data_IF_811879704479
#
_entry.id   IF_811879704479
#
_cell.length_a   1.000
_cell.length_b   1.000
_cell.length_c   1.000
_cell.angle_alpha   90.00
_cell.angle_beta   90.00
_cell.angle_gamma   90.00
#
_symmetry.space_group_name_H-M   'P 1'
#
loop_
_entity.id
_entity.type
_entity.pdbx_description
1 polymer ?
#
# COMPACT_ATOMS: atom_id res chain seq x y z
N UNK A 1 0.94 -25.68 -64.56
CA UNK A 1 0.52 -24.26 -64.09
C UNK A 1 0.57 -24.08 -62.41
N UNK A 2 0.28 -24.99 -61.70
CA UNK A 2 0.45 -24.68 -60.07
C UNK A 2 2.65 -24.03 -60.03
N UNK A 3 3.43 -24.24 -60.31
CA UNK A 3 4.68 -23.71 -60.35
C UNK A 3 4.73 -22.42 -60.46
N UNK A 4 3.70 -21.89 -61.71
CA UNK A 4 4.29 -20.56 -61.77
C UNK A 4 3.06 -19.28 -61.22
N UNK A 5 1.93 -19.80 -61.08
CA UNK A 5 1.34 -19.27 -59.70
C UNK A 5 1.96 -18.99 -58.44
N UNK A 6 2.50 -20.22 -58.42
CA UNK A 6 3.69 -19.72 -56.72
C UNK A 6 5.01 -18.78 -56.79
N UNK A 7 5.57 -18.85 -58.23
CA UNK A 7 6.80 -17.66 -58.77
C UNK A 7 6.45 -16.25 -58.43
N UNK A 8 4.97 -16.35 -59.34
CA UNK A 8 4.41 -14.60 -59.49
C UNK A 8 3.68 -14.11 -58.05
N UNK A 9 2.80 -15.02 -57.21
CA UNK A 9 2.52 -14.71 -55.69
C UNK A 9 4.14 -14.30 -54.79
N UNK A 10 5.34 -14.79 -55.04
CA UNK A 10 6.74 -14.38 -54.45
C UNK A 10 7.19 -13.38 -54.85
N UNK A 11 7.05 -12.96 -56.59
CA UNK A 11 7.46 -11.78 -56.67
C UNK A 11 6.73 -10.16 -56.55
N UNK A 12 5.53 -10.56 -55.57
CA UNK A 12 4.34 -9.41 -55.38
C UNK A 12 4.91 -9.45 -54.31
N UNK A 13 4.99 -10.47 -52.79
CA UNK A 13 5.77 -10.50 -51.87
C UNK A 13 7.45 -9.11 -51.31
N UNK A 14 7.98 -9.69 -52.24
CA UNK A 14 9.33 -8.78 -52.50
C UNK A 14 9.36 -7.59 -53.08
N UNK A 15 8.26 -7.25 -54.10
CA UNK A 15 7.62 -5.82 -54.47
C UNK A 15 7.46 -4.60 -53.45
N UNK A 16 7.23 -5.05 -52.57
CA UNK A 16 5.66 -4.53 -51.80
C UNK A 16 7.34 -3.96 -50.57
N UNK A 17 8.24 -4.76 -50.32
CA UNK A 17 9.42 -4.38 -49.39
C UNK A 17 10.26 -3.01 -49.77
N UNK A 18 10.17 -2.94 -50.85
CA UNK A 18 11.60 -1.59 -51.85
C UNK A 18 10.46 -0.35 -51.86
N UNK A 19 9.46 -0.05 -50.81
CA UNK A 19 8.94 1.21 -51.24
C UNK A 19 9.31 1.98 -49.93
N UNK A 20 9.99 1.81 -49.00
CA UNK A 20 10.09 2.19 -47.55
C UNK A 20 11.36 3.13 -47.43
N UNK A 21 12.82 3.59 -48.26
CA UNK A 21 13.43 3.92 -48.34
C UNK A 21 13.13 5.11 -49.52
N UNK A 22 12.73 6.24 -49.18
CA UNK A 22 12.92 7.79 -50.25
C UNK A 22 13.00 8.60 -49.35
N UNK A 23 14.40 9.40 -49.57
CA UNK A 23 14.71 10.44 -48.48
C UNK A 23 14.36 11.76 -48.73
N UNK A 24 14.07 12.52 -47.94
CA UNK A 24 14.15 13.94 -47.73
C UNK A 24 14.52 14.10 -46.80
N UNK A 25 15.32 14.55 -46.19
CA UNK A 25 15.86 15.85 -45.21
C UNK A 25 14.80 17.47 -45.09
N UNK A 26 14.05 17.71 -44.01
CA UNK A 26 13.50 19.00 -44.15
C UNK A 26 13.63 19.22 -42.57
N UNK A 27 13.92 20.40 -42.06
CA UNK A 27 13.94 20.06 -40.42
C UNK A 27 12.59 21.27 -39.77
N UNK A 28 11.96 19.84 -39.11
CA UNK A 28 10.54 20.75 -38.41
C UNK A 28 10.53 19.59 -37.07
N UNK A 29 10.66 20.45 -36.10
CA UNK A 29 10.51 19.87 -34.89
C UNK A 29 9.07 18.69 -34.55
N UNK A 30 9.26 17.33 -34.64
CA UNK A 30 8.56 16.07 -35.19
C UNK A 30 8.45 15.89 -33.20
N UNK A 31 7.22 16.33 -32.35
CA UNK A 31 7.23 15.85 -30.96
C UNK A 31 7.10 14.24 -31.45
N UNK A 32 7.78 13.56 -30.29
CA UNK A 32 7.68 12.26 -30.63
C UNK A 32 6.37 11.59 -30.13
N UNK A 33 5.28 11.64 -30.37
CA UNK A 33 4.42 10.85 -30.38
C UNK A 33 4.71 9.34 -30.92
N UNK A 34 5.29 8.42 -29.83
CA UNK A 34 5.32 7.43 -29.44
C UNK A 34 3.69 6.96 -29.29
N UNK A 35 3.05 6.14 -29.98
CA UNK A 35 1.84 5.64 -29.48
C UNK A 35 1.73 4.69 -28.52
N UNK A 36 1.81 5.16 -27.17
CA UNK A 36 1.28 3.96 -26.17
C UNK A 36 0.69 3.61 -26.07
N UNK A 37 0.71 2.66 -26.68
CA UNK A 37 -0.47 1.69 -26.38
C UNK A 37 -0.69 1.32 -25.01
N UNK A 38 -0.84 2.11 -24.31
CA UNK A 38 -0.58 2.25 -22.51
C UNK A 38 -2.05 1.35 -21.92
N UNK A 39 -1.86 0.28 -21.59
CA UNK A 39 -2.48 -0.81 -20.92
C UNK A 39 -2.72 0.60 -19.90
N UNK A 40 -3.80 1.28 -19.54
CA UNK A 40 -3.84 1.98 -18.63
C UNK A 40 -3.78 1.50 -17.10
N UNK A 41 -3.07 1.44 -16.42
CA UNK A 41 -2.11 1.13 -15.60
C UNK A 41 -2.96 2.03 -14.11
N UNK A 42 -3.24 1.17 -13.15
CA UNK A 42 -3.94 1.72 -11.30
C UNK A 42 -2.76 1.26 -10.53
N UNK A 43 -2.17 2.61 -10.20
CA UNK A 43 -1.03 2.54 -9.26
C UNK A 43 -1.31 2.55 -7.65
N UNK A 44 -0.85 1.37 -7.35
CA UNK A 44 -0.70 1.51 -5.74
C UNK A 44 0.08 1.93 -5.00
N UNK A 45 0.55 2.71 -4.34
CA UNK A 45 1.28 2.88 -3.14
C UNK A 45 1.33 2.66 -2.22
N UNK A 46 2.69 2.17 -1.74
CA UNK A 46 2.54 1.70 0.24
C UNK A 46 3.24 2.47 0.76
N UNK A 47 3.55 3.19 2.27
CA UNK A 47 4.88 2.68 2.74
C UNK A 47 4.91 2.31 4.08
N UNK A 48 6.09 1.90 4.49
CA UNK A 48 6.12 1.09 5.74
C UNK A 48 7.96 1.03 5.78
N UNK A 49 8.20 0.68 7.12
CA UNK A 49 9.92 0.52 7.24
C UNK A 49 10.22 -0.86 6.48
N UNK A 50 11.18 -0.59 5.56
CA UNK A 50 11.77 -0.90 5.08
C UNK A 50 13.06 -1.69 5.02
N UNK A 51 13.93 -0.77 6.33
CA UNK A 51 15.24 -1.19 6.86
C UNK A 51 14.54 -0.51 8.55
N UNK A 52 16.45 -1.09 9.34
CA UNK A 52 15.66 -0.63 10.72
C UNK A 52 14.98 -1.47 11.73
N UNK A 53 15.18 -1.59 12.52
CA UNK A 53 14.43 -1.81 13.68
C UNK A 53 12.59 -2.38 13.60
N UNK A 54 12.22 -2.45 12.29
CA UNK A 54 10.46 -2.66 12.18
C UNK A 54 10.53 -3.18 10.58
N UNK A 55 11.85 -3.21 10.01
CA UNK A 55 11.91 -3.93 8.66
C UNK A 55 10.72 -5.30 8.53
N UNK A 56 10.68 -6.75 9.42
CA UNK A 56 10.04 -7.09 9.00
C UNK A 56 8.81 -7.12 8.66
N UNK A 57 8.27 -6.16 9.71
CA UNK A 57 6.69 -5.30 9.20
C UNK A 57 6.50 -4.97 7.98
N UNK A 58 7.39 -4.00 7.48
CA UNK A 58 6.88 -3.53 6.65
C UNK A 58 7.43 -3.87 4.73
N UNK A 59 8.30 -5.32 5.52
CA UNK A 59 8.78 -6.24 4.06
C UNK A 59 7.60 -7.14 4.18
N UNK A 60 7.13 -7.70 5.21
CA UNK A 60 5.92 -8.42 4.86
C UNK A 60 5.10 -8.02 4.45
N UNK A 61 4.48 -7.02 4.37
CA UNK A 61 3.52 -6.12 3.69
C UNK A 61 3.53 -6.09 2.50
N UNK A 62 4.72 -5.41 2.03
CA UNK A 62 4.96 -5.11 0.93
C UNK A 62 5.14 -6.32 -0.15
N UNK A 63 5.63 -7.60 0.80
CA UNK A 63 5.36 -8.92 -0.06
C UNK A 63 4.32 -9.49 -0.39
N UNK A 64 3.25 -9.02 0.84
CA UNK A 64 2.03 -9.80 0.48
C UNK A 64 1.40 -8.65 -0.53
N UNK A 65 1.26 -7.42 -0.28
CA UNK A 65 0.90 -6.53 -1.66
C UNK A 65 1.39 -7.04 -2.70
N UNK A 66 2.78 -7.01 -2.83
CA UNK A 66 3.08 -7.60 -4.52
C UNK A 66 2.81 -9.45 -5.25
N UNK A 67 2.68 -9.88 -3.68
CA UNK A 67 1.82 -11.08 -4.54
C UNK A 67 0.59 -10.99 -5.00
N UNK A 68 -0.35 -10.14 -4.26
CA UNK A 68 -1.42 -9.82 -4.67
C UNK A 68 -1.41 -9.63 -6.05
N UNK A 69 -0.56 -8.57 -6.20
CA UNK A 69 -0.60 -7.68 -7.63
C UNK A 69 0.19 -9.00 -8.30
N UNK A 70 1.06 -9.37 -8.13
CA UNK A 70 0.97 -10.20 -9.40
C UNK A 70 0.33 -11.47 -9.80
N UNK A 71 -0.73 -11.88 -8.58
CA UNK A 71 -1.51 -13.21 -9.06
C UNK A 71 -3.30 -12.21 -9.80
N UNK A 72 -3.68 -10.99 -9.19
CA UNK A 72 -4.78 -10.31 -10.14
C UNK A 72 -3.62 -10.03 -11.43
N UNK A 73 -2.77 -9.48 -11.63
CA UNK A 73 -1.92 -9.40 -13.12
C UNK A 73 -2.15 -10.39 -13.72
N UNK A 74 -2.20 -11.74 -13.31
CA UNK A 74 -1.91 -13.08 -13.62
C UNK A 74 -2.77 -13.35 -14.19
N UNK A 75 -4.54 -12.98 -13.69
CA UNK A 75 -5.67 -13.05 -13.91
C UNK A 75 -6.23 -12.34 -14.88
N UNK A 76 -5.33 -10.99 -15.63
CA UNK A 76 -6.16 -10.19 -16.18
C UNK A 76 -6.15 -8.80 -15.64
N UNK A 77 -5.70 -8.28 -14.51
CA UNK A 77 -5.92 -7.10 -13.72
C UNK A 77 -7.38 -6.65 -13.66
N UNK A 78 -7.30 -6.00 -12.85
CA UNK A 78 -8.89 -4.94 -12.56
C UNK A 78 -9.52 -4.38 -14.13
N UNK A 79 -10.55 -4.52 -14.18
CA UNK A 79 -11.07 -4.75 -15.62
C UNK A 79 -10.22 -4.48 -16.34
N UNK A 80 -9.59 -5.31 -16.87
CA UNK A 80 -8.66 -5.18 -17.97
C UNK A 80 -7.11 -4.37 -17.84
N UNK A 81 -7.49 -3.21 -16.23
CA UNK A 81 -5.91 -2.54 -16.27
C UNK A 81 -5.28 -3.61 -15.05
N UNK A 82 -3.88 -2.97 -15.92
CA UNK A 82 -2.88 -3.75 -14.74
C UNK A 82 -2.59 -2.71 -13.61
N UNK A 83 -2.37 -3.69 -12.83
CA UNK A 83 -1.75 -3.21 -11.23
C UNK A 83 -0.14 -2.77 -11.27
N UNK A 84 0.07 -1.60 -10.71
CA UNK A 84 1.81 -1.31 -10.37
C UNK A 84 2.09 -0.68 -8.75
N UNK A 85 2.69 -1.38 -8.24
CA UNK A 85 3.04 -1.44 -7.01
C UNK A 85 4.39 -0.08 -6.30
N UNK A 86 3.98 0.65 -5.94
CA UNK A 86 5.72 1.01 -5.62
C UNK A 86 5.41 1.55 -3.85
N UNK A 87 6.19 0.89 -2.90
CA UNK A 87 6.37 0.88 -1.78
C UNK A 87 7.44 1.43 -1.41
N UNK A 88 7.66 2.31 -0.62
CA UNK A 88 8.41 2.70 -0.24
C UNK A 88 8.88 3.06 1.50
N UNK A 89 10.37 3.24 1.50
CA UNK A 89 10.41 3.01 3.14
C UNK A 89 10.90 4.37 3.65
N UNK A 90 9.67 4.18 4.53
CA UNK A 90 9.86 5.15 6.13
C UNK A 90 10.91 5.05 7.00
N UNK A 91 11.60 3.67 7.02
CA UNK A 91 12.17 4.25 8.22
C UNK A 91 12.10 3.63 9.57
N UNK A 92 10.72 3.45 9.66
CA UNK A 92 9.92 3.45 11.17
C UNK A 92 9.63 4.78 11.87
N UNK A 93 9.45 6.16 11.01
CA UNK A 93 9.80 7.22 10.97
C UNK A 93 8.89 7.96 10.77
N UNK A 94 7.68 8.95 11.18
CA UNK A 94 6.50 9.14 11.14
C UNK A 94 6.49 10.37 9.81
N UNK A 95 7.63 11.56 10.01
CA UNK A 95 8.15 12.27 8.71
C UNK A 95 8.49 11.69 7.91
N UNK A 96 9.32 10.92 7.67
CA UNK A 96 10.07 10.24 6.06
C UNK A 96 9.00 9.56 5.61
N UNK A 97 7.64 8.92 6.86
CA UNK A 97 6.34 8.39 5.70
C UNK A 97 5.82 9.37 5.19
N UNK A 98 5.58 10.69 5.77
CA UNK A 98 4.58 11.70 5.28
C UNK A 98 5.76 11.78 3.73
N UNK A 99 6.91 12.26 3.89
CA UNK A 99 7.78 12.63 2.99
C UNK A 99 7.97 11.35 1.71
N UNK A 100 7.48 10.23 1.79
CA UNK A 100 7.51 8.92 1.04
C UNK A 100 6.28 8.75 0.28
N UNK A 101 5.15 9.38 1.06
CA UNK A 101 3.67 9.51 0.64
C UNK A 101 3.79 10.46 -0.23
N UNK A 102 4.10 11.65 0.09
CA UNK A 102 4.75 13.01 -0.89
C UNK A 102 5.06 12.77 -2.56
N UNK A 103 6.43 11.46 -2.56
CA UNK A 103 6.68 11.18 -3.55
C UNK A 103 5.65 10.17 -4.52
N UNK A 104 5.13 8.68 -3.66
CA UNK A 104 3.80 8.09 -4.51
C UNK A 104 3.22 9.09 -5.17
N UNK A 105 2.32 10.15 -4.40
CA UNK A 105 1.99 11.62 -4.98
C UNK A 105 2.44 11.84 -6.14
N UNK A 106 3.37 12.32 -6.35
CA UNK A 106 4.02 12.86 -7.52
C UNK A 106 4.24 11.61 -8.68
N UNK A 107 4.44 10.51 -8.14
CA UNK A 107 3.88 9.28 -9.12
C UNK A 107 3.17 9.00 -9.57
N UNK A 108 1.88 9.65 -9.43
CA UNK A 108 0.87 9.54 -9.94
C UNK A 108 -0.07 8.37 -9.20
N UNK A 109 -0.27 7.85 -7.94
CA UNK A 109 -0.88 7.55 -7.16
C UNK A 109 -2.38 7.45 -6.98
N UNK A 110 -2.79 6.33 -7.18
CA UNK A 110 -4.32 5.91 -7.25
C UNK A 110 -5.12 5.45 -6.10
N UNK A 111 -4.36 4.72 -5.54
CA UNK A 111 -4.77 4.02 -4.60
C UNK A 111 -3.64 3.38 -3.06
N UNK A 112 -3.46 4.18 -1.67
CA UNK A 112 -2.42 4.09 -0.86
C UNK A 112 -2.96 2.60 0.04
N UNK A 113 -1.91 1.77 0.16
CA UNK A 113 -2.07 0.79 1.19
C UNK A 113 -1.47 0.92 2.76
N UNK A 114 -1.62 2.46 2.76
CA UNK A 114 -1.15 2.45 4.52
C UNK A 114 0.03 2.37 4.60
N UNK A 115 0.30 2.67 6.16
CA UNK A 115 1.79 3.38 6.72
C UNK A 115 2.41 2.05 7.28
N UNK A 116 1.84 1.06 7.66
CA UNK A 116 2.28 -0.73 8.34
C UNK A 116 2.32 0.03 9.93
N UNK A 117 3.05 1.05 9.99
CA UNK A 117 3.15 1.15 11.69
C UNK A 117 2.34 2.63 12.01
N UNK A 118 1.38 2.51 13.58
CA UNK A 118 0.34 3.38 13.63
C UNK A 118 0.69 4.80 13.46
N UNK A 119 1.90 4.91 14.19
CA UNK A 119 2.17 6.31 14.12
C UNK A 119 2.53 7.15 12.69
N UNK A 120 3.25 6.17 11.93
CA UNK A 120 3.68 6.58 10.41
C UNK A 120 1.94 6.95 9.52
N UNK A 121 1.00 5.83 9.64
CA UNK A 121 -0.49 5.85 9.04
C UNK A 121 -1.00 6.96 9.73
N UNK A 122 -0.94 7.25 10.93
CA UNK A 122 -1.78 8.63 11.39
C UNK A 122 -1.13 9.47 11.10
N UNK A 123 -0.01 9.90 10.81
CA UNK A 123 0.64 10.86 10.53
C UNK A 123 0.32 11.04 8.86
N UNK A 124 0.47 9.86 8.25
CA UNK A 124 0.06 10.27 6.39
C UNK A 124 -1.50 10.38 6.37
N UNK A 125 -2.43 9.42 6.82
CA UNK A 125 -3.66 10.19 6.51
C UNK A 125 -4.03 11.21 6.67
N UNK A 126 -3.44 11.81 7.89
CA UNK A 126 -3.53 13.40 8.27
C UNK A 126 -3.07 14.49 7.21
N UNK A 127 -1.89 14.23 6.75
CA UNK A 127 -1.19 14.79 5.48
C UNK A 127 -2.28 14.47 4.52
N UNK A 128 -3.08 13.01 4.03
CA UNK A 128 -3.59 12.92 3.05
C UNK A 128 -4.84 13.54 2.82
N UNK A 129 -5.40 14.28 3.55
CA UNK A 129 -7.21 14.66 3.84
C UNK A 129 -7.53 15.52 2.70
N UNK A 130 -6.21 16.29 1.89
CA UNK A 130 -7.06 17.40 0.97
C UNK A 130 -6.20 16.51 -0.52
N UNK A 131 -5.75 15.10 -0.34
CA UNK A 131 -5.63 14.62 -2.12
C UNK A 131 -6.61 14.09 -2.37
N UNK A 132 -7.81 13.72 -1.60
CA UNK A 132 -8.90 13.07 -2.14
C UNK A 132 -8.51 11.88 -2.67
N UNK A 133 -7.44 10.92 -1.74
CA UNK A 133 -6.63 9.38 -2.21
C UNK A 133 -7.55 8.56 -1.31
N UNK A 134 -7.89 7.33 -2.06
CA UNK A 134 -8.63 6.31 -1.37
C UNK A 134 -7.50 5.16 -0.60
N UNK A 135 -7.89 5.09 1.04
CA UNK A 135 -6.58 4.85 1.71
C UNK A 135 -7.05 3.56 2.59
N UNK A 136 -6.49 2.20 2.11
CA UNK A 136 -6.77 0.92 3.14
C UNK A 136 -5.44 0.78 3.45
N UNK A 137 -5.91 0.82 4.92
CA UNK A 137 -4.54 0.65 5.46
C UNK A 137 -4.60 -0.82 6.12
N UNK A 138 -3.37 -1.35 6.27
CA UNK A 138 -3.07 -2.80 6.34
C UNK A 138 -2.85 -3.24 7.63
N UNK A 139 -2.47 -2.28 8.34
CA UNK A 139 -1.64 -3.35 9.70
C UNK A 139 -1.82 -2.21 10.94
N UNK A 140 -1.67 -0.79 10.48
CA UNK A 140 -1.63 -0.27 11.60
C UNK A 140 -3.06 -0.02 12.68
N UNK A 141 -2.98 -0.36 13.73
CA UNK A 141 -3.89 -0.65 14.31
C UNK A 141 -4.57 0.37 15.52
N UNK A 142 -3.43 1.32 15.69
CA UNK A 142 -4.33 2.57 17.04
C UNK A 142 -5.36 2.90 16.17
N UNK A 143 -5.95 3.68 16.95
CA UNK A 143 -7.61 3.80 16.64
C UNK A 143 -7.83 5.28 15.85
N UNK A 144 -6.89 6.13 16.02
CA UNK A 144 -6.20 7.49 15.44
C UNK A 144 -5.83 7.23 14.13
N UNK A 145 -5.14 5.88 13.59
CA UNK A 145 -4.81 5.64 12.00
C UNK A 145 -6.14 6.20 10.97
N UNK A 146 -7.14 6.27 10.59
CA UNK A 146 -7.75 6.49 10.32
C UNK A 146 -9.26 7.56 10.85
N UNK A 147 -8.94 7.78 12.05
CA UNK A 147 -9.71 8.84 12.07
C UNK A 147 -9.64 10.40 11.34
N UNK A 148 -10.85 10.53 11.48
CA UNK A 148 -11.03 12.26 10.39
C UNK A 148 -10.52 12.32 8.77
N UNK A 149 -10.60 11.07 8.60
CA UNK A 149 -10.82 11.18 6.90
C UNK A 149 -11.26 10.13 6.36
N UNK A 150 -12.18 10.57 5.70
CA UNK A 150 -13.69 9.92 5.24
C UNK A 150 -13.39 8.54 4.43
N UNK A 151 -12.09 8.52 3.51
CA UNK A 151 -11.37 8.24 2.58
C UNK A 151 -10.80 6.60 3.07
N UNK A 152 -10.38 6.73 4.26
CA UNK A 152 -9.78 5.88 5.04
C UNK A 152 -9.81 5.15 5.64
N UNK A 153 -9.76 3.49 5.29
CA UNK A 153 -10.59 2.71 5.80
C UNK A 153 -9.46 1.30 6.64
N UNK A 154 -9.40 0.58 7.21
CA UNK A 154 -8.52 -0.30 7.53
C UNK A 154 -9.09 -2.48 7.71
N UNK A 155 -8.26 -2.84 7.36
CA UNK A 155 -8.34 -4.30 7.73
C UNK A 155 -8.15 -5.21 8.72
N UNK A 156 -7.38 -4.51 9.82
CA UNK A 156 -6.40 -4.96 10.88
C UNK A 156 -7.64 -4.73 12.14
N UNK A 157 -7.85 -5.00 12.87
CA UNK A 157 -8.30 -4.78 14.21
C UNK A 157 -7.97 -2.75 14.99
N UNK A 158 -8.72 -3.26 16.05
CA UNK A 158 -8.52 -1.55 16.65
C UNK A 158 -7.75 -2.17 18.02
N UNK A 159 -6.33 -1.35 18.36
CA UNK A 159 -6.11 -1.48 19.35
C UNK A 159 -6.81 -1.45 20.48
N UNK A 160 -8.01 -0.25 20.91
CA UNK A 160 -9.16 -0.06 21.85
C UNK A 160 -9.68 -1.59 22.17
N UNK A 161 -10.09 -2.45 21.00
CA UNK A 161 -10.70 -3.77 21.54
C UNK A 161 -9.45 -4.74 21.75
N UNK A 162 -8.08 -4.74 20.88
CA UNK A 162 -7.45 -5.41 21.87
C UNK A 162 -7.06 -5.87 23.04
N UNK A 163 -7.08 -4.28 23.60
CA UNK A 163 -6.60 -3.81 25.37
C UNK A 163 -8.18 -4.25 25.95
N UNK A 164 -9.10 -4.06 25.46
CA UNK A 164 -10.41 -4.58 26.11
C UNK A 164 -10.74 -5.86 26.32
N UNK A 165 -10.01 -6.60 25.05
CA UNK A 165 -10.10 -8.32 24.81
C UNK A 165 -9.26 -9.15 26.10
N UNK A 166 -8.05 -8.38 26.13
CA UNK A 166 -7.01 -8.72 26.95
C UNK A 166 -7.72 -8.55 28.50
N UNK A 167 -8.17 -7.77 28.95
CA UNK A 167 -8.39 -7.41 30.25
C UNK A 167 -10.06 -8.55 30.58
N UNK A 168 -10.94 -9.08 29.37
CA UNK A 168 -12.10 -9.36 29.66
C UNK A 168 -10.92 -11.04 29.61
N UNK A 169 -10.36 -11.53 29.25
CA UNK A 169 -9.65 -13.19 28.87
C UNK A 169 -9.20 -13.14 30.03
N UNK A 170 -8.47 -12.25 30.78
CA UNK A 170 -8.05 -12.20 32.35
C UNK A 170 -9.36 -12.89 33.63
N UNK A 171 -9.87 -11.90 33.20
CA UNK A 171 -11.52 -11.69 34.61
C UNK A 171 -12.14 -12.98 34.01
N UNK A 172 -12.49 -13.16 32.51
CA UNK A 172 -13.42 -14.45 32.42
C UNK A 172 -12.49 -15.61 33.01
N UNK A 173 -11.50 -15.77 32.33
CA UNK A 173 -10.58 -17.13 32.56
C UNK A 173 -10.35 -17.33 34.18
N UNK A 174 -10.23 -16.30 34.98
CA UNK A 174 -9.72 -16.44 36.22
C UNK A 174 -8.27 -16.25 36.72
N UNK A 175 -7.50 -15.56 35.47
CA UNK A 175 -6.26 -15.43 35.20
C UNK A 175 -5.94 -15.25 36.44
N UNK A 176 -5.86 -13.63 36.56
CA UNK A 176 -5.29 -12.40 37.51
C UNK A 176 -6.37 -11.59 37.75
N UNK A 177 -6.02 -11.63 38.95
CA UNK A 177 -6.69 -10.04 39.94
C UNK A 177 -6.21 -8.94 39.63
N UNK A 178 -4.81 -8.96 39.79
CA UNK A 178 -3.67 -8.21 39.94
C UNK A 178 -2.85 -8.31 39.10
N UNK A 179 -2.30 -7.34 38.12
CA UNK A 179 -1.41 -7.25 37.30
C UNK A 179 -0.23 -6.07 37.34
N UNK A 180 0.90 -6.40 36.60
CA UNK A 180 1.32 -4.90 36.36
C UNK A 180 1.69 -4.94 34.62
N UNK A 181 2.02 -3.91 34.36
CA UNK A 181 1.31 -3.59 32.70
C UNK A 181 2.84 -2.77 32.31
N UNK A 182 3.56 -3.49 31.16
CA UNK A 182 4.92 -2.62 30.95
C UNK A 182 4.34 -2.27 29.57
N UNK A 183 4.56 -0.86 29.16
CA UNK A 183 4.28 -0.34 27.98
C UNK A 183 5.22 0.61 27.27
N UNK A 184 5.42 1.06 26.18
CA UNK A 184 6.07 2.21 25.76
C UNK A 184 5.20 3.52 25.25
N UNK A 185 5.44 4.14 26.18
CA UNK A 185 4.34 5.67 26.65
C UNK A 185 4.18 6.66 25.07
N UNK A 186 5.47 6.89 24.08
CA UNK A 186 5.31 7.21 23.67
C UNK A 186 5.59 6.96 21.91
N UNK A 187 4.31 5.29 22.11
CA UNK A 187 4.37 4.86 20.92
C UNK A 187 2.59 4.44 20.74
N UNK A 188 2.09 5.26 19.60
CA UNK A 188 0.59 5.14 19.30
C UNK A 188 0.43 3.84 19.64
N UNK A 189 0.48 2.85 19.26
CA UNK A 189 0.49 1.53 19.30
C UNK A 189 -0.18 0.83 20.61
N UNK A 190 1.36 1.18 21.24
CA UNK A 190 1.30 0.72 22.72
C UNK A 190 0.53 1.57 23.60
N UNK A 191 0.45 2.71 23.24
CA UNK A 191 -0.35 3.72 24.50
C UNK A 191 -1.76 3.11 24.00
N UNK A 192 -2.10 3.21 23.04
CA UNK A 192 -3.69 2.46 22.33
C UNK A 192 -3.77 1.75 23.36
N UNK A 193 -3.07 0.45 23.14
CA UNK A 193 -3.35 -1.07 23.90
C UNK A 193 -3.85 -0.41 25.68
N UNK A 194 -2.44 -0.02 26.09
CA UNK A 194 -2.42 0.55 27.38
C UNK A 194 -3.84 1.00 27.64
N UNK A 195 -4.31 1.96 27.42
CA UNK A 195 -5.07 2.95 27.89
C UNK A 195 -6.98 2.06 27.55
N UNK A 196 -6.88 1.37 26.61
CA UNK A 196 -8.39 0.43 26.85
C UNK A 196 -7.97 -0.84 27.70
N UNK A 197 -6.80 -1.61 27.77
CA UNK A 197 -6.48 -2.44 28.64
C UNK A 197 -7.22 -1.72 30.15
N UNK A 198 -6.46 -0.33 30.52
CA UNK A 198 -6.69 0.42 32.06
C UNK A 198 -8.47 0.70 31.91
N UNK A 199 -8.84 1.02 30.76
CA UNK A 199 -10.25 1.15 31.11
C UNK A 199 -11.32 -0.04 31.12
N UNK A 200 -10.93 -0.87 30.51
CA UNK A 200 -11.61 -2.16 30.79
C UNK A 200 -10.94 -2.80 31.92
N UNK A 201 -10.43 -3.24 32.75
CA UNK A 201 -9.48 -3.56 33.77
C UNK A 201 -10.70 -2.72 35.13
N UNK A 202 -10.78 -1.69 35.16
CA UNK A 202 -11.77 -0.71 36.40
C UNK A 202 -13.04 -1.33 36.02
N UNK A 203 -13.56 -2.32 34.85
CA UNK A 203 -14.99 -2.57 35.00
C UNK A 203 -15.00 -4.09 35.24
N UNK A 204 -14.00 -4.84 34.77
CA UNK A 204 -13.84 -6.35 35.13
C UNK A 204 -13.42 -6.54 36.70
N UNK A 205 -12.42 -5.69 37.08
CA UNK A 205 -12.27 -5.85 38.71
C UNK A 205 -10.82 -6.47 38.81
N UNK A 206 -9.69 -6.56 37.57
CA UNK A 206 -8.63 -6.54 37.54
C UNK A 206 -7.72 -5.12 37.88
N UNK A 207 -6.86 -5.21 38.93
CA UNK A 207 -6.56 -4.21 39.85
C UNK A 207 -4.92 -4.23 38.81
N UNK A 208 -4.46 -3.30 38.74
CA UNK A 208 -2.97 -2.33 38.09
C UNK A 208 -2.39 -2.02 39.12
N UNK A 209 -1.05 -2.91 39.77
CA UNK A 209 0.07 -2.38 40.72
C UNK A 209 0.77 -1.55 40.20
N UNK A 210 1.58 -2.02 38.93
CA UNK A 210 2.79 -1.13 38.38
C UNK A 210 2.77 -1.44 37.05
N UNK A 211 3.01 -0.15 36.53
CA UNK A 211 3.03 0.59 35.24
C UNK A 211 4.72 1.05 34.71
#
# INVERSE_FOLDING_TARGET
MKKRVFAMLMACVMALSLMACGSKSDSGDAGNNGGDSGVETIKLGGVGPLTGGYANYGLSVQHGAQLAVDEINAAGGVSGKQLELSFQDSQGDPESAVAAYGKLMDWGMNVFLGGVLSGETASVVTAAKADDVFIMETTGSADKCIDGNDKAFRVCFYDSYQGTAAADYLNDNQLATEVGVFYQSDNDYSAGLYNAFVAECAKTGVTIKET
#
